data_IF_342188519147
#
_entry.id   IF_342188519147
#
_cell.length_a   1.000
_cell.length_b   1.000
_cell.length_c   1.000
_cell.angle_alpha   90.00
_cell.angle_beta   90.00
_cell.angle_gamma   90.00
#
_symmetry.space_group_name_H-M   'P 1'
#
loop_
_entity.id
_entity.type
_entity.pdbx_description
1 polymer ?
#
# COMPACT_ATOMS: atom_id res chain seq x y z
N UNK A 1 32.42 -33.94 -35.36
CA UNK A 1 32.03 -34.24 -34.57
C UNK A 1 31.49 -33.03 -33.45
N UNK A 2 29.48 -32.85 -33.86
CA UNK A 2 29.01 -31.28 -33.64
C UNK A 2 28.72 -31.83 -32.09
N UNK A 3 29.88 -31.14 -31.23
CA UNK A 3 29.60 -30.85 -29.47
C UNK A 3 28.06 -30.53 -29.50
N UNK A 4 27.40 -31.18 -28.67
CA UNK A 4 26.04 -30.77 -28.16
C UNK A 4 26.64 -30.30 -26.85
N UNK A 5 26.47 -28.98 -26.94
CA UNK A 5 26.44 -28.30 -25.60
C UNK A 5 25.34 -28.73 -24.76
N UNK A 6 25.53 -29.34 -23.29
CA UNK A 6 24.57 -29.75 -22.34
C UNK A 6 23.66 -28.71 -22.16
N UNK A 7 22.11 -29.19 -22.20
CA UNK A 7 21.16 -28.00 -21.80
C UNK A 7 21.24 -27.69 -20.49
N UNK A 8 21.13 -26.53 -19.96
CA UNK A 8 21.47 -26.97 -18.33
C UNK A 8 19.92 -26.69 -17.67
N UNK A 9 19.74 -27.75 -17.36
CA UNK A 9 18.55 -28.22 -16.55
C UNK A 9 18.49 -27.70 -15.51
N UNK A 10 17.72 -26.37 -15.52
CA UNK A 10 17.38 -25.47 -13.97
C UNK A 10 16.64 -26.35 -13.22
N UNK A 11 16.59 -27.17 -12.36
CA UNK A 11 15.57 -27.57 -11.86
C UNK A 11 15.30 -26.62 -10.17
N UNK A 12 13.50 -26.27 -10.78
CA UNK A 12 12.80 -24.87 -9.98
C UNK A 12 12.55 -25.29 -8.88
N UNK A 13 12.83 -26.19 -8.66
CA UNK A 13 12.53 -27.45 -7.29
C UNK A 13 13.67 -27.41 -6.51
N UNK A 14 14.89 -27.00 -6.76
CA UNK A 14 15.98 -26.74 -5.75
C UNK A 14 16.32 -25.55 -5.50
N UNK A 15 16.04 -25.54 -3.99
CA UNK A 15 15.97 -24.72 -3.03
C UNK A 15 17.32 -24.53 -2.28
N UNK A 16 17.89 -24.98 -2.55
CA UNK A 16 19.78 -25.29 -2.46
C UNK A 16 20.15 -24.16 -2.24
N UNK A 17 20.81 -23.50 -1.53
CA UNK A 17 21.76 -22.07 -1.19
C UNK A 17 22.71 -22.05 -2.06
N UNK A 18 23.09 -21.47 -2.97
CA UNK A 18 24.86 -21.22 -3.53
C UNK A 18 25.64 -21.08 -2.30
N UNK A 19 26.96 -20.73 -2.78
CA UNK A 19 28.15 -20.94 -1.31
C UNK A 19 27.84 -19.01 -1.22
N UNK A 20 27.61 -18.34 -1.87
CA UNK A 20 27.52 -16.66 -2.04
C UNK A 20 25.93 -16.66 -1.20
N UNK A 21 25.01 -17.42 -1.54
CA UNK A 21 23.69 -16.66 -0.68
C UNK A 21 24.52 -17.39 0.66
N UNK A 22 24.77 -18.35 1.27
CA UNK A 22 24.82 -19.00 2.49
C UNK A 22 25.99 -18.20 3.14
N UNK A 23 27.15 -16.85 2.43
CA UNK A 23 27.91 -16.59 3.00
C UNK A 23 27.01 -15.07 3.65
N UNK A 24 25.66 -14.80 2.75
CA UNK A 24 24.92 -13.49 2.98
C UNK A 24 24.10 -13.55 4.02
N UNK A 25 23.72 -15.39 3.78
CA UNK A 25 22.85 -15.23 5.11
C UNK A 25 23.49 -15.06 6.28
N UNK A 26 24.80 -15.78 6.50
CA UNK A 26 25.46 -15.61 7.66
C UNK A 26 26.20 -13.91 8.13
N UNK A 27 26.57 -13.51 7.07
CA UNK A 27 26.89 -12.02 7.72
C UNK A 27 25.43 -11.43 7.69
N UNK A 28 23.98 -11.49 7.61
CA UNK A 28 22.65 -11.24 8.03
C UNK A 28 22.33 -11.77 9.02
N UNK A 29 22.63 -12.64 9.31
CA UNK A 29 22.38 -13.22 11.15
C UNK A 29 23.75 -12.49 11.90
N UNK A 30 24.72 -12.22 11.45
CA UNK A 30 26.03 -11.84 12.47
C UNK A 30 25.74 -10.60 12.88
N UNK A 31 25.08 -9.25 12.16
CA UNK A 31 24.81 -8.19 12.17
C UNK A 31 23.38 -7.97 12.81
N UNK A 32 22.45 -8.90 12.75
CA UNK A 32 21.47 -9.26 13.68
C UNK A 32 22.13 -8.99 14.80
N UNK A 33 22.62 -10.46 15.16
CA UNK A 33 23.24 -10.60 16.45
C UNK A 33 23.86 -9.67 17.41
N UNK A 34 24.33 -8.45 16.68
CA UNK A 34 24.86 -8.03 17.26
C UNK A 34 24.70 -6.36 17.44
N UNK A 35 23.46 -6.04 16.79
CA UNK A 35 21.82 -4.96 17.04
C UNK A 35 20.95 -5.61 17.88
N UNK A 36 20.93 -7.08 17.98
CA UNK A 36 20.08 -7.74 19.12
C UNK A 36 18.51 -7.09 18.89
N UNK A 37 17.97 -6.53 19.74
CA UNK A 37 16.40 -6.19 20.04
C UNK A 37 16.36 -4.93 19.55
N UNK A 38 17.38 -4.34 18.84
CA UNK A 38 17.23 -2.67 18.22
C UNK A 38 17.05 -2.73 16.85
N UNK A 39 16.82 -4.29 15.99
CA UNK A 39 16.57 -4.50 14.75
C UNK A 39 15.23 -5.13 14.41
N UNK A 40 14.28 -5.06 13.88
CA UNK A 40 13.21 -5.59 13.59
C UNK A 40 13.51 -5.89 11.71
N UNK A 41 12.85 -7.16 11.01
CA UNK A 41 13.41 -7.28 10.29
C UNK A 41 11.83 -7.81 9.44
N UNK A 42 11.18 -6.88 8.74
CA UNK A 42 9.53 -7.15 8.28
C UNK A 42 9.56 -7.33 6.70
N UNK A 43 8.91 -8.75 6.53
CA UNK A 43 9.08 -9.46 4.78
C UNK A 43 7.80 -9.34 4.44
N UNK A 44 6.99 -9.00 3.63
CA UNK A 44 6.07 -8.60 2.65
C UNK A 44 5.70 -10.33 2.22
N UNK A 45 4.62 -11.16 1.80
CA UNK A 45 4.75 -12.26 1.18
C UNK A 45 5.13 -12.35 -0.10
N UNK A 46 5.33 -11.77 -0.83
CA UNK A 46 6.10 -12.05 -2.41
C UNK A 46 8.13 -11.94 -2.31
N UNK A 47 8.39 -11.58 -1.23
CA UNK A 47 9.61 -11.98 -0.96
C UNK A 47 10.21 -13.17 -1.09
N UNK A 48 11.21 -13.33 -1.53
CA UNK A 48 12.22 -14.38 -1.90
C UNK A 48 12.54 -15.22 -0.52
N UNK A 49 12.63 -16.62 -0.43
CA UNK A 49 12.57 -17.56 0.74
C UNK A 49 13.98 -17.09 1.12
N UNK A 50 15.33 -16.63 0.50
CA UNK A 50 16.56 -16.12 1.05
C UNK A 50 16.30 -14.40 2.02
N UNK A 51 15.49 -13.92 1.84
CA UNK A 51 14.98 -13.07 2.40
C UNK A 51 13.54 -13.19 3.78
N UNK A 52 12.71 -13.98 2.92
CA UNK A 52 11.76 -14.38 4.17
C UNK A 52 12.67 -15.51 5.37
N UNK A 53 13.64 -16.16 5.58
CA UNK A 53 14.36 -16.36 6.16
C UNK A 53 14.68 -16.05 7.88
N UNK A 54 15.13 -14.61 7.17
CA UNK A 54 15.67 -13.43 8.24
C UNK A 54 14.46 -12.70 8.65
N UNK A 55 13.62 -12.40 8.22
CA UNK A 55 12.49 -12.11 8.48
C UNK A 55 11.83 -12.50 9.86
N UNK A 56 11.11 -11.19 10.89
CA UNK A 56 10.69 -11.55 11.90
C UNK A 56 9.43 -11.73 11.52
N UNK A 57 8.61 -10.94 11.18
CA UNK A 57 6.86 -10.93 10.89
C UNK A 57 7.17 -11.05 9.36
N UNK A 58 6.03 -11.94 8.69
CA UNK A 58 5.65 -12.27 7.37
C UNK A 58 4.12 -11.81 7.21
N UNK A 59 4.09 -10.86 6.14
CA UNK A 59 2.41 -10.18 5.97
C UNK A 59 2.37 -9.60 4.69
N UNK A 60 1.19 -9.18 4.99
CA UNK A 60 0.39 -7.95 4.06
C UNK A 60 1.00 -6.77 4.57
N UNK A 61 0.67 -5.71 3.69
CA UNK A 61 1.69 -4.33 4.00
C UNK A 61 0.86 -3.76 5.41
N UNK A 62 -0.32 -4.02 5.81
CA UNK A 62 -1.52 -3.17 6.42
C UNK A 62 -0.36 -4.03 8.21
N UNK A 63 -0.87 -5.11 8.12
CA UNK A 63 -0.06 -6.01 9.42
C UNK A 63 1.45 -5.88 9.34
N UNK A 64 1.96 -5.23 8.82
CA UNK A 64 3.50 -5.08 8.31
C UNK A 64 3.89 -3.52 9.41
N UNK A 65 2.92 -2.59 8.51
CA UNK A 65 3.11 -1.45 9.09
C UNK A 65 2.50 -1.49 10.46
N UNK A 66 1.55 -2.01 11.10
CA UNK A 66 1.25 -2.22 12.04
C UNK A 66 2.29 -2.80 13.23
N UNK A 67 2.55 -3.89 12.99
CA UNK A 67 4.10 -4.77 13.63
C UNK A 67 5.11 -3.30 13.55
N UNK A 68 5.51 -2.45 12.89
CA UNK A 68 6.76 -1.57 12.49
C UNK A 68 6.15 -0.59 13.84
N UNK A 69 4.90 -0.23 13.89
CA UNK A 69 4.26 0.63 14.96
C UNK A 69 4.73 -0.03 16.23
N UNK A 70 3.76 -1.35 16.88
CA UNK A 70 3.85 -1.86 17.79
C UNK A 70 5.49 -2.09 17.82
N UNK A 71 5.98 -2.47 17.42
CA UNK A 71 7.43 -2.50 17.97
C UNK A 71 8.58 -1.53 18.75
N UNK A 72 9.27 -2.01 19.49
CA UNK A 72 10.17 -1.45 20.61
C UNK A 72 11.54 -1.26 19.52
N UNK A 73 11.08 -1.84 18.35
CA UNK A 73 12.68 -1.66 17.86
C UNK A 73 12.96 -0.56 17.12
N UNK A 74 14.37 0.00 17.29
CA UNK A 74 15.13 1.60 16.61
C UNK A 74 14.90 1.67 15.00
N UNK A 75 15.44 0.27 14.61
CA UNK A 75 15.81 0.18 13.19
C UNK A 75 14.83 -0.83 12.60
N UNK A 76 13.89 -0.61 12.10
CA UNK A 76 12.99 -1.56 10.88
C UNK A 76 13.22 -1.54 9.56
N UNK A 77 14.04 -2.75 9.54
CA UNK A 77 13.87 -3.09 7.89
C UNK A 77 13.03 -3.71 7.04
N UNK A 78 12.48 -2.71 6.24
CA UNK A 78 11.20 -3.27 5.44
C UNK A 78 11.60 -4.17 4.07
N UNK A 79 11.36 -5.25 4.20
CA UNK A 79 11.87 -5.74 2.67
C UNK A 79 10.32 -6.01 1.76
N UNK A 80 10.33 -5.11 1.41
CA UNK A 80 8.99 -4.52 0.33
C UNK A 80 9.44 -3.86 -0.41
N UNK A 81 8.16 -3.03 -1.07
CA UNK A 81 8.21 -2.06 -2.06
C UNK A 81 8.10 -0.57 -1.07
N UNK A 82 8.26 0.45 -1.66
CA UNK A 82 8.29 1.80 -1.62
C UNK A 82 7.04 2.41 -0.42
N UNK A 83 6.18 2.32 -1.16
CA UNK A 83 5.31 2.83 -0.65
C UNK A 83 4.41 2.02 0.58
N UNK A 84 5.43 0.68 1.04
CA UNK A 84 4.95 -0.15 2.00
C UNK A 84 5.80 0.48 3.36
N UNK A 85 6.90 0.58 3.00
CA UNK A 85 8.13 1.25 3.90
C UNK A 85 7.43 2.95 4.22
N UNK A 86 7.26 3.32 3.35
CA UNK A 86 6.55 5.27 3.81
C UNK A 86 5.19 4.73 4.45
N UNK A 87 4.46 3.86 4.11
CA UNK A 87 3.24 3.64 5.47
C UNK A 87 3.63 3.03 6.42
N UNK A 88 4.57 2.33 6.65
CA UNK A 88 5.29 2.09 8.33
C UNK A 88 5.74 3.18 8.73
N UNK A 89 6.64 4.09 8.01
CA UNK A 89 7.29 4.93 8.36
C UNK A 89 6.39 5.90 8.96
N UNK A 90 5.40 6.07 8.22
CA UNK A 90 3.85 7.35 8.77
C UNK A 90 3.47 6.46 10.08
N UNK A 91 3.48 5.54 10.62
CA UNK A 91 2.51 4.78 11.38
C UNK A 91 3.83 4.97 12.99
N UNK A 92 4.87 4.56 12.91
CA UNK A 92 6.32 4.36 13.67
C UNK A 92 6.02 5.58 14.73
N UNK A 93 6.91 5.15 15.80
CA UNK A 93 7.09 6.40 16.47
C UNK A 93 8.27 7.21 16.44
N UNK A 94 8.48 8.30 16.70
CA UNK A 94 9.74 9.31 16.73
C UNK A 94 10.69 8.24 17.22
N UNK A 95 11.64 8.36 16.82
CA UNK A 95 12.81 7.36 17.23
C UNK A 95 13.43 6.16 16.49
N UNK A 96 12.31 5.65 15.88
CA UNK A 96 12.03 4.38 14.99
C UNK A 96 12.59 5.24 13.73
N UNK A 97 13.14 3.99 12.84
CA UNK A 97 13.79 4.71 11.15
C UNK A 97 13.29 3.21 10.77
N UNK A 98 12.79 3.49 9.52
CA UNK A 98 12.36 2.54 8.42
C UNK A 98 13.25 2.42 7.37
N UNK A 99 14.17 1.38 7.05
CA UNK A 99 15.24 1.16 6.07
C UNK A 99 14.58 0.28 5.17
N UNK A 100 15.05 0.71 4.04
CA UNK A 100 14.78 -0.15 2.49
C UNK A 100 16.02 -0.70 2.26
N UNK A 101 16.36 -1.97 1.88
CA UNK A 101 17.22 -2.76 1.37
C UNK A 101 17.49 -2.03 -0.08
N UNK A 102 16.90 -1.62 -0.94
CA UNK A 102 17.00 -0.88 -2.15
C UNK A 102 15.62 0.28 -2.32
N UNK A 103 16.37 1.67 -2.57
CA UNK A 103 15.03 2.12 -3.25
C UNK A 103 14.47 1.86 -4.70
N UNK A 104 14.95 0.83 -5.20
CA UNK A 104 14.24 0.84 -6.50
C UNK A 104 13.32 -0.08 -6.12
N UNK A 105 13.00 -0.96 -5.24
CA UNK A 105 11.80 -1.35 -5.10
C UNK A 105 11.02 -1.06 -5.26
N UNK A 106 9.58 -0.45 -6.26
CA UNK A 106 8.71 0.21 -6.49
C UNK A 106 7.37 -0.54 -7.11
N UNK A 107 6.32 0.05 -6.99
CA UNK A 107 5.12 -0.68 -7.53
C UNK A 107 4.68 0.13 -8.67
N UNK A 108 4.72 -0.29 -9.94
CA UNK A 108 4.04 0.55 -10.96
C UNK A 108 2.46 0.52 -10.89
N UNK A 109 1.83 0.06 -9.82
CA UNK A 109 0.31 0.51 -10.13
C UNK A 109 0.55 1.85 -9.16
N UNK A 110 1.29 1.92 -8.01
CA UNK A 110 1.15 2.90 -7.01
C UNK A 110 1.88 4.27 -7.77
N UNK A 111 2.32 4.08 -9.08
CA UNK A 111 3.15 5.09 -9.78
C UNK A 111 1.33 5.25 -10.94
N UNK A 112 0.61 4.68 -10.84
CA UNK A 112 0.02 4.93 -12.01
C UNK A 112 -1.29 6.57 -11.62
N UNK A 113 -0.99 7.03 -10.26
CA UNK A 113 -1.42 8.02 -9.97
C UNK A 113 -0.38 9.03 -9.24
N UNK A 114 -0.98 10.06 -9.55
CA UNK A 114 0.38 10.95 -8.77
C UNK A 114 -0.34 12.10 -8.45
N UNK A 115 0.30 12.34 -7.61
CA UNK A 115 -0.15 13.52 -6.72
C UNK A 115 -0.60 15.22 -7.79
N UNK A 116 0.41 15.33 -8.51
CA UNK A 116 0.20 16.50 -9.43
C UNK A 116 -0.58 16.09 -10.24
N UNK A 117 -1.32 15.13 -10.89
CA UNK A 117 -2.41 14.76 -11.61
C UNK A 117 -3.70 14.89 -10.70
N UNK A 118 -3.39 13.60 -9.68
CA UNK A 118 -4.98 14.05 -8.90
C UNK A 118 -5.34 15.79 -8.48
N UNK A 119 -4.33 16.57 -8.32
CA UNK A 119 -4.15 17.90 -7.21
C UNK A 119 -4.89 19.00 -8.64
N UNK A 120 -4.37 18.76 -9.25
CA UNK A 120 -4.79 19.22 -11.10
C UNK A 120 -6.50 19.14 -11.42
N UNK A 121 -6.81 17.82 -11.23
CA UNK A 121 -7.93 17.41 -12.26
C UNK A 121 -8.61 17.28 -10.85
N UNK A 122 -8.81 17.20 -9.61
CA UNK A 122 -9.95 17.45 -8.43
C UNK A 122 -10.69 18.23 -8.70
N UNK A 123 -10.28 19.60 -8.83
CA UNK A 123 -11.20 20.79 -8.81
C UNK A 123 -12.69 21.10 -10.16
N UNK A 124 -11.55 19.84 -11.04
CA UNK A 124 -12.56 19.56 -12.30
C UNK A 124 -13.96 18.69 -11.78
N UNK A 125 -13.35 17.70 -11.11
CA UNK A 125 -14.30 16.48 -11.29
C UNK A 125 -15.38 17.25 -9.88
N UNK A 126 -14.93 17.93 -9.02
CA UNK A 126 -15.76 18.57 -8.02
C UNK A 126 -16.94 19.42 -8.92
N UNK A 127 -16.91 19.91 -9.51
CA UNK A 127 -17.59 21.06 -10.38
C UNK A 127 -18.38 20.27 -11.52
N UNK A 128 -17.90 19.14 -12.48
CA UNK A 128 -18.34 18.53 -13.32
C UNK A 128 -19.47 17.81 -12.79
N UNK A 129 -19.24 17.04 -11.24
CA UNK A 129 -19.96 16.39 -10.73
C UNK A 129 -21.47 17.08 -9.69
N UNK A 130 -20.99 18.43 -10.05
CA UNK A 130 -22.16 18.92 -8.72
C UNK A 130 -22.01 18.83 -7.14
N UNK A 131 -20.01 18.36 -6.80
CA UNK A 131 -19.98 17.71 -5.97
C UNK A 131 -19.05 18.72 -4.90
N UNK A 132 -19.34 18.64 -3.06
CA UNK A 132 -18.41 19.90 -2.44
C UNK A 132 -17.01 18.48 -2.22
N UNK A 133 -15.77 19.52 -1.87
CA UNK A 133 -15.30 18.37 -0.82
C UNK A 133 -15.35 18.51 0.64
N UNK A 134 -15.32 17.16 1.15
CA UNK A 134 -15.37 17.18 2.25
C UNK A 134 -14.78 18.07 3.17
N UNK A 135 -13.70 18.78 2.81
CA UNK A 135 -12.47 19.33 3.61
C UNK A 135 -13.50 20.39 3.87
N UNK A 136 -14.19 20.71 3.31
CA UNK A 136 -14.89 22.02 3.06
C UNK A 136 -15.97 22.09 4.67
N UNK A 137 -16.01 20.98 5.31
CA UNK A 137 -17.04 20.44 6.43
C UNK A 137 -15.90 20.75 7.73
N UNK A 138 -16.95 20.97 8.89
CA UNK A 138 -16.35 21.28 10.36
C UNK A 138 -15.67 19.62 10.56
N UNK A 139 -16.56 18.59 10.48
CA UNK A 139 -15.91 17.45 10.50
C UNK A 139 -16.33 16.27 9.23
N UNK A 140 -15.26 16.59 8.66
CA UNK A 140 -15.52 15.89 6.86
C UNK A 140 -15.32 14.09 7.27
N UNK A 141 -15.84 13.62 8.35
CA UNK A 141 -15.47 11.83 8.63
C UNK A 141 -16.46 12.09 9.18
N UNK A 142 -17.77 12.80 9.37
CA UNK A 142 -18.92 12.60 9.72
C UNK A 142 -20.04 12.29 8.76
N UNK A 143 -21.23 11.45 8.78
CA UNK A 143 -22.25 10.58 7.82
C UNK A 143 -22.71 12.26 7.07
N UNK A 144 -22.95 12.22 5.77
CA UNK A 144 -23.53 13.30 4.82
C UNK A 144 -24.89 13.71 5.29
N UNK A 145 -25.02 14.43 5.04
CA UNK A 145 -26.67 15.11 5.28
C UNK A 145 -27.71 15.20 4.19
N UNK A 146 -28.91 14.69 4.45
CA UNK A 146 -29.58 14.33 3.44
C UNK A 146 -29.61 14.90 2.37
N UNK A 147 -29.37 16.06 2.28
CA UNK A 147 -29.36 17.07 0.74
C UNK A 147 -27.43 17.47 0.48
N UNK A 148 -26.70 16.36 0.96
CA UNK A 148 -25.30 16.86 0.97
C UNK A 148 -24.95 15.71 -0.41
N UNK A 149 -23.85 16.37 -1.30
CA UNK A 149 -23.55 15.65 -2.46
C UNK A 149 -22.00 16.06 -2.27
N UNK A 150 -21.17 15.14 -1.62
CA UNK A 150 -19.33 15.20 -1.91
C UNK A 150 -19.21 14.38 -2.49
N UNK A 151 -17.51 14.43 -3.06
CA UNK A 151 -16.61 13.80 -3.60
C UNK A 151 -15.58 12.67 -2.72
N UNK A 152 -15.89 11.68 -1.90
CA UNK A 152 -14.88 11.27 -0.95
C UNK A 152 -13.75 10.46 -1.88
N UNK A 153 -12.32 11.03 -2.09
CA UNK A 153 -11.69 10.11 -2.28
C UNK A 153 -10.95 8.97 -1.40
N UNK A 154 -10.72 8.05 -1.85
CA UNK A 154 -10.24 6.44 -1.77
C UNK A 154 -9.63 5.82 -2.27
N UNK A 155 -8.37 5.95 -1.65
CA UNK A 155 -6.94 5.53 -2.21
C UNK A 155 -6.69 4.09 -1.91
N UNK A 156 -6.53 3.41 -2.85
CA UNK A 156 -5.60 2.12 -2.32
C UNK A 156 -4.45 2.40 -1.64
N UNK A 157 -3.76 1.27 -0.44
CA UNK A 157 -2.65 1.13 0.01
C UNK A 157 -1.51 1.57 -1.04
N UNK A 158 -1.49 0.64 -2.07
CA UNK A 158 -0.73 0.70 -3.15
C UNK A 158 -0.92 2.17 -4.05
N UNK A 159 -0.70 3.56 -2.91
CA UNK A 159 0.09 4.85 -3.58
C UNK A 159 0.97 5.38 -3.10
N UNK A 160 1.04 6.33 -3.46
CA UNK A 160 2.54 7.24 -2.71
C UNK A 160 2.06 8.28 -1.00
N UNK A 161 3.10 7.91 -0.26
CA UNK A 161 2.48 8.91 0.80
C UNK A 161 1.95 10.15 0.50
N UNK A 162 2.76 10.73 -0.29
CA UNK A 162 1.82 11.78 -0.80
C UNK A 162 0.32 11.84 -1.02
N UNK A 163 -0.08 10.89 -1.92
CA UNK A 163 -1.72 10.86 -2.38
C UNK A 163 -2.30 10.56 -1.12
N UNK A 164 -1.58 9.52 0.14
CA UNK A 164 -2.37 9.72 0.91
C UNK A 164 -2.54 10.85 2.16
N UNK A 165 -1.37 11.62 1.75
CA UNK A 165 -2.07 12.57 2.68
C UNK A 165 -2.82 13.73 1.94
N UNK A 166 -2.92 13.65 0.52
CA UNK A 166 -3.84 14.41 -0.19
C UNK A 166 -5.42 13.80 0.26
N UNK A 167 -5.85 12.38 0.17
CA UNK A 167 -6.74 11.81 0.75
C UNK A 167 -7.47 12.06 1.61
N UNK A 168 -6.34 12.07 2.89
CA UNK A 168 -6.27 12.61 4.04
C UNK A 168 -6.98 13.66 4.57
N UNK A 169 -6.81 15.00 3.94
CA UNK A 169 -6.86 16.50 3.68
C UNK A 169 -8.34 16.70 2.75
N UNK A 170 -8.77 15.90 2.26
CA UNK A 170 -10.00 15.90 1.60
C UNK A 170 -11.00 15.37 2.08
N UNK A 171 -10.86 14.31 3.20
CA UNK A 171 -11.91 13.75 4.37
C UNK A 171 -11.91 12.15 3.69
N UNK A 172 -11.27 11.97 2.64
CA UNK A 172 -11.43 10.17 2.32
C UNK A 172 -10.58 9.75 3.08
N UNK A 173 -10.06 7.99 2.65
CA UNK A 173 -9.31 7.20 3.72
C UNK A 173 -8.69 5.99 2.31
N UNK A 174 -7.32 5.62 2.96
CA UNK A 174 -6.79 4.51 2.22
C UNK A 174 -7.45 3.20 2.80
N UNK A 175 -7.66 2.44 1.65
CA UNK A 175 -7.69 1.15 1.62
C UNK A 175 -7.17 -0.25 1.32
N UNK A 176 -6.89 -1.26 1.63
CA UNK A 176 -6.64 -2.60 1.16
C UNK A 176 -7.53 -3.23 0.59
N UNK A 177 -6.79 -4.43 0.06
CA UNK A 177 -7.72 -5.49 -0.76
C UNK A 177 -8.53 -6.14 0.16
N UNK A 178 -8.58 -6.57 1.62
CA UNK A 178 -9.28 -7.19 2.64
C UNK A 178 -10.14 -5.97 3.41
N UNK A 179 -9.94 -4.76 3.29
CA UNK A 179 -11.32 -4.13 4.05
C UNK A 179 -11.67 -2.66 2.82
N UNK A 180 -11.56 -3.55 1.48
CA UNK A 180 -12.24 -2.04 0.67
C UNK A 180 -13.78 -2.30 0.76
N UNK A 181 -14.75 -2.89 0.95
CA UNK A 181 -15.80 -2.91 0.68
C UNK A 181 -16.42 -2.30 2.25
N UNK A 182 -15.69 -2.49 3.03
CA UNK A 182 -16.35 -1.52 4.25
C UNK A 182 -15.87 -0.06 4.11
N UNK A 183 -14.37 -0.21 3.69
CA UNK A 183 -14.17 1.21 3.05
C UNK A 183 -15.21 1.94 2.45
N UNK A 184 -15.53 1.62 1.50
CA UNK A 184 -16.54 1.74 0.60
C UNK A 184 -18.09 2.55 1.40
N UNK A 185 -17.77 1.32 2.41
CA UNK A 185 -19.83 1.58 2.51
C UNK A 185 -19.30 2.87 3.51
N UNK A 186 -18.41 2.98 4.62
CA UNK A 186 -17.74 4.38 4.76
C UNK A 186 -18.04 5.43 4.19
N UNK A 187 -17.59 5.37 3.03
CA UNK A 187 -16.80 6.27 2.21
C UNK A 187 -18.71 6.69 1.35
N UNK A 188 -19.44 6.33 0.98
CA UNK A 188 -20.81 6.65 0.41
C UNK A 188 -21.71 7.13 0.90
N UNK A 189 -21.24 6.70 2.68
CA UNK A 189 -21.89 7.31 3.72
C UNK A 189 -21.41 8.90 3.93
N UNK A 190 -20.50 8.95 3.76
CA UNK A 190 -19.77 10.60 3.82
C UNK A 190 -19.74 10.83 2.28
N UNK A 191 -20.00 10.79 1.53
CA UNK A 191 -20.71 11.14 0.05
C UNK A 191 -21.94 11.68 0.25
N UNK A 192 -23.34 11.39 0.70
CA UNK A 192 -24.15 11.37 0.85
C UNK A 192 -25.08 10.61 -0.20
N UNK A 193 -26.49 10.70 -0.52
CA UNK A 193 -27.15 10.30 -1.75
C UNK A 193 -26.87 10.91 -2.99
N UNK A 194 -26.61 11.80 -3.32
CA UNK A 194 -26.18 12.58 -4.50
C UNK A 194 -24.69 12.60 -4.30
N UNK A 195 -24.07 11.96 -3.74
CA UNK A 195 -22.32 12.04 -4.12
C UNK A 195 -21.59 10.69 -4.27
N UNK A 196 -20.53 11.24 -4.93
CA UNK A 196 -19.51 10.35 -5.47
C UNK A 196 -18.10 9.56 -4.50
N UNK A 197 -17.33 8.49 -4.83
CA UNK A 197 -16.66 7.70 -4.45
C UNK A 197 -15.15 8.13 -5.31
N UNK A 198 -14.66 8.64 -4.97
CA UNK A 198 -13.20 8.45 -6.17
C UNK A 198 -12.07 7.49 -6.10
N UNK A 199 -12.10 6.19 -6.40
CA UNK A 199 -11.45 5.04 -6.55
C UNK A 199 -10.00 5.09 -7.08
N UNK A 200 -9.25 5.30 -6.45
CA UNK A 200 -7.89 4.53 -7.05
C UNK A 200 -6.54 4.42 -6.86
N UNK A 201 -5.17 3.87 -7.08
CA UNK A 201 -5.33 3.79 -8.44
C UNK A 201 -6.10 2.77 -9.13
N UNK A 202 -6.44 1.57 -8.15
CA UNK A 202 -6.61 0.11 -8.71
C UNK A 202 -7.85 0.52 -8.94
N UNK A 203 -8.08 0.48 -10.52
CA UNK A 203 -9.64 1.26 -10.88
C UNK A 203 -10.71 -0.85 -11.13
N UNK A 204 -10.20 -2.05 -11.08
CA UNK A 204 -10.29 -3.22 -10.57
C UNK A 204 -11.02 -3.78 -9.51
N UNK A 205 -10.21 -2.58 -8.52
CA UNK A 205 -10.26 -3.31 -6.84
C UNK A 205 -11.62 -2.30 -6.27
N UNK A 206 -11.77 -1.05 -7.02
CA UNK A 206 -12.72 -0.58 -6.60
C UNK A 206 -14.14 -0.73 -8.05
N UNK A 207 -14.04 -1.36 -9.20
CA UNK A 207 -15.06 -1.64 -9.42
C UNK A 207 -15.36 -2.77 -9.10
N UNK A 208 -14.87 -3.98 -9.08
CA UNK A 208 -15.02 -5.28 -8.42
C UNK A 208 -15.68 -5.14 -7.31
N UNK A 209 -15.07 -4.86 -6.23
CA UNK A 209 -16.22 -3.98 -4.75
C UNK A 209 -17.30 -3.52 -5.37
N UNK A 210 -17.87 -2.45 -6.14
CA UNK A 210 -18.62 -1.71 -6.53
C UNK A 210 -20.25 -3.10 -7.11
N UNK A 211 -19.46 -3.29 -7.95
CA UNK A 211 -20.75 -5.22 -8.89
C UNK A 211 -21.10 -5.56 -7.41
N UNK A 212 -19.90 -6.29 -6.13
CA UNK A 212 -20.47 -7.09 -5.41
C UNK A 212 -21.51 -5.97 -4.80
N UNK A 213 -21.31 -4.50 -4.46
CA UNK A 213 -22.52 -4.03 -3.86
C UNK A 213 -23.40 -3.54 -4.64
N UNK A 214 -23.64 -3.88 -5.68
CA UNK A 214 -24.85 -4.07 -6.77
C UNK A 214 -25.03 -2.75 -7.35
N UNK A 215 -24.02 -2.22 -7.77
CA UNK A 215 -23.48 -0.78 -8.07
C UNK A 215 -23.40 -1.25 -9.87
N UNK A 216 -24.05 -0.82 -10.82
CA UNK A 216 -23.93 -0.93 -11.99
C UNK A 216 -22.65 -0.27 -12.61
N UNK A 217 -22.25 -1.08 -13.48
CA UNK A 217 -21.09 -0.32 -14.34
C UNK A 217 -21.10 1.09 -14.83
N UNK A 218 -22.41 1.20 -15.30
CA UNK A 218 -22.66 2.91 -15.62
C UNK A 218 -22.22 3.67 -14.65
N UNK A 219 -22.72 3.48 -13.10
CA UNK A 219 -22.57 4.63 -12.35
C UNK A 219 -20.99 4.48 -11.69
N UNK A 220 -20.28 3.82 -12.68
CA UNK A 220 -18.27 3.40 -12.27
C UNK A 220 -17.42 4.03 -13.19
N UNK A 221 -17.88 5.46 -13.92
CA UNK A 221 -16.97 5.70 -15.18
C UNK A 221 -15.44 5.61 -14.87
N UNK A 222 -15.01 6.04 -15.73
CA UNK A 222 -13.32 5.81 -15.77
C UNK A 222 -12.60 6.90 -16.59
#
# INVERSE_FOLDING_TARGET
MAATLPMCVVDYMDTTKSPEEEDIAAAIRDVRARLGDKVLILGHHYQRDGIVEHADYIGDSYMLSQKAADSDATIIVFCGVHFMAESADVLTRDGQSVLMPTLRAGCSMADMATLDEVERDWPGMLEQGGWSDPASREDPSAPAGENDAYLVPVTYMNSSAALKDFVGRHGGVVCTSSNARGVLDWAFERAGANGAVLFFPDQHLGRNTGLKMGLEEDRMPV
#
